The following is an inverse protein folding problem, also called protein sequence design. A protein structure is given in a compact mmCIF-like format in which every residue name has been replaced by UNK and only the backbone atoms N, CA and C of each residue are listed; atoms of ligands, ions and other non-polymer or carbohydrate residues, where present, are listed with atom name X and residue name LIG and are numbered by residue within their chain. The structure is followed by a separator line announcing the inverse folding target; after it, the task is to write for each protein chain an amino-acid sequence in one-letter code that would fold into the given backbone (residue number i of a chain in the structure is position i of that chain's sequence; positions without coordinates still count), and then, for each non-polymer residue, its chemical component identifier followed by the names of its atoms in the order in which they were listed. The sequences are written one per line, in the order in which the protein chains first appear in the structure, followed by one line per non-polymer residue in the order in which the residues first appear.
data_IF_806748583316
#
_entry.id   IF_806748583316
#
_cell.length_a   1.000
_cell.length_b   1.000
_cell.length_c   1.000
_cell.angle_alpha   90.00
_cell.angle_beta   90.00
_cell.angle_gamma   90.00
#
_symmetry.space_group_name_H-M   'P 1'
#
loop_
_entity.id
_entity.type
_entity.pdbx_description
1 polymer ?
#
# COMPACT_ATOMS: atom_id res chain seq x y z
N UNK A 1 -17.32 -25.27 5.70
CA UNK A 1 -18.01 -26.00 5.59
C UNK A 1 -18.63 -26.17 6.68
N UNK A 2 -20.03 -26.17 7.48
CA UNK A 2 -20.60 -26.04 8.79
C UNK A 2 -20.69 -27.69 9.48
N UNK A 3 -20.55 -27.87 10.76
CA UNK A 3 -20.90 -28.99 11.60
C UNK A 3 -21.59 -27.71 13.01
N UNK A 4 -21.97 -28.39 13.57
CA UNK A 4 -23.10 -28.34 14.90
C UNK A 4 -23.13 -28.96 15.61
N UNK A 5 -22.79 -29.30 16.71
CA UNK A 5 -23.61 -30.02 17.92
C UNK A 5 -23.16 -29.50 19.16
N UNK A 6 -24.21 -30.27 20.22
CA UNK A 6 -25.01 -29.40 21.16
C UNK A 6 -24.96 -29.83 22.67
N UNK A 7 -25.10 -28.50 24.01
CA UNK A 7 -25.40 -29.00 24.78
C UNK A 7 -25.25 -30.35 25.65
N UNK A 8 -25.13 -30.33 27.10
CA UNK A 8 -25.55 -29.45 28.33
C UNK A 8 -25.22 -30.59 29.62
N UNK A 9 -24.88 -30.00 30.59
CA UNK A 9 -24.91 -28.96 31.38
C UNK A 9 -24.08 -28.69 32.29
N UNK A 10 -23.96 -28.02 34.13
CA UNK A 10 -24.78 -26.74 34.37
C UNK A 10 -23.96 -25.49 34.78
N UNK A 11 -24.64 -24.61 34.74
CA UNK A 11 -26.23 -24.33 35.38
C UNK A 11 -26.17 -22.41 36.45
N UNK A 12 -27.17 -21.76 36.42
CA UNK A 12 -27.60 -20.71 37.00
C UNK A 12 -27.12 -19.25 35.67
N UNK A 13 -27.94 -19.25 34.84
CA UNK A 13 -28.61 -17.69 35.25
C UNK A 13 -27.58 -16.33 34.50
N UNK A 14 -27.21 -16.09 33.54
CA UNK A 14 -26.86 -14.46 33.67
C UNK A 14 -28.10 -13.93 32.11
N UNK A 15 -29.08 -13.31 31.99
CA UNK A 15 -29.34 -13.31 30.46
C UNK A 15 -29.28 -11.71 30.00
N UNK A 16 -27.68 -11.82 29.72
CA UNK A 16 -27.54 -10.61 28.72
C UNK A 16 -27.91 -10.90 27.24
N UNK A 17 -28.96 -10.28 26.90
CA UNK A 17 -29.67 -10.74 25.76
C UNK A 17 -28.56 -9.69 24.46
N UNK A 18 -27.33 -10.15 23.65
CA UNK A 18 -27.20 -9.94 23.04
C UNK A 18 -27.72 -10.00 21.74
N UNK A 19 -28.18 -9.45 21.41
CA UNK A 19 -29.04 -9.04 19.51
C UNK A 19 -27.78 -9.21 18.91
N UNK A 20 -27.20 -10.08 18.45
CA UNK A 20 -26.66 -10.08 17.26
C UNK A 20 -27.14 -10.38 16.20
N UNK A 21 -27.21 -9.15 15.61
CA UNK A 21 -28.21 -8.69 14.78
C UNK A 21 -27.60 -9.41 13.30
N UNK A 22 -27.99 -10.10 12.38
CA UNK A 22 -27.21 -10.49 11.89
C UNK A 22 -26.98 -9.40 10.23
N UNK A 23 -26.14 -9.01 9.93
CA UNK A 23 -26.06 -7.77 9.23
C UNK A 23 -26.12 -9.02 7.73
N UNK A 24 -27.58 -9.31 7.66
CA UNK A 24 -27.92 -9.60 6.03
C UNK A 24 -26.90 -9.05 4.76
N UNK A 25 -26.20 -8.75 4.39
CA UNK A 25 -25.63 -8.18 3.40
C UNK A 25 -26.16 -8.91 2.46
N UNK A 26 -26.98 -8.57 1.78
CA UNK A 26 -27.79 -9.04 0.92
C UNK A 26 -26.75 -9.40 -0.11
N UNK A 27 -25.70 -9.72 -0.56
CA UNK A 27 -24.90 -9.82 -1.98
C UNK A 27 -24.95 -11.67 -1.49
N UNK A 28 -25.61 -12.30 -2.78
CA UNK A 28 -24.87 -13.51 -3.20
C UNK A 28 -23.74 -14.42 -3.35
N UNK A 29 -22.97 -12.87 -3.98
CA UNK A 29 -21.52 -13.10 -4.50
C UNK A 29 -20.48 -13.41 -3.75
N UNK A 30 -20.42 -12.90 -2.35
CA UNK A 30 -19.76 -12.63 -1.36
C UNK A 30 -19.02 -13.99 -0.76
N UNK A 31 -19.79 -15.24 -1.08
CA UNK A 31 -19.61 -17.02 -0.21
C UNK A 31 -18.85 -17.36 -1.22
N UNK A 32 -17.86 -16.71 -2.42
CA UNK A 32 -16.65 -17.29 -2.84
C UNK A 32 -15.81 -16.08 -3.18
N UNK A 33 -15.80 -15.08 -2.82
CA UNK A 33 -15.09 -14.39 -2.52
C UNK A 33 -13.68 -14.83 -2.15
N UNK A 34 -12.48 -14.66 -2.52
CA UNK A 34 -10.92 -14.74 -1.56
C UNK A 34 -10.89 -13.16 -1.24
N UNK A 35 -9.69 -12.87 -0.47
CA UNK A 35 -9.43 -12.06 0.17
C UNK A 35 -7.70 -11.90 0.26
N UNK A 36 -7.16 -10.61 -0.65
CA UNK A 36 -5.80 -10.38 0.35
C UNK A 36 -5.48 -9.27 0.92
N UNK A 37 -4.57 -8.91 1.70
CA UNK A 37 -4.30 -7.77 2.29
C UNK A 37 -3.01 -6.56 1.59
N UNK A 38 -3.21 -5.81 1.45
CA UNK A 38 -2.08 -4.96 1.20
C UNK A 38 -1.64 -3.85 2.36
N UNK A 39 -0.22 -3.57 2.30
CA UNK A 39 0.33 -2.75 3.38
C UNK A 39 1.57 -2.32 2.84
N UNK A 40 1.53 -1.15 2.89
CA UNK A 40 2.49 -0.30 2.21
C UNK A 40 3.43 0.59 3.41
N UNK A 41 4.21 1.40 3.47
CA UNK A 41 5.07 2.10 3.94
C UNK A 41 4.58 2.50 5.80
N UNK A 42 5.87 1.11 6.08
CA UNK A 42 5.52 1.36 7.84
C UNK A 42 6.58 2.10 8.30
N UNK A 43 7.59 2.59 7.43
CA UNK A 43 8.35 3.30 8.61
C UNK A 43 8.61 3.16 9.45
N UNK A 44 9.38 2.04 10.03
CA UNK A 44 10.07 2.39 11.67
C UNK A 44 10.76 3.71 12.04
N UNK A 45 10.35 4.32 12.98
CA UNK A 45 11.26 4.75 13.98
C UNK A 45 11.76 3.97 15.08
N UNK A 46 12.83 3.49 15.02
CA UNK A 46 13.38 3.20 16.49
C UNK A 46 13.83 3.91 17.39
N UNK A 47 14.18 5.22 17.35
CA UNK A 47 13.89 6.24 18.45
C UNK A 47 12.80 6.61 18.89
N UNK A 48 11.56 6.27 18.61
CA UNK A 48 10.33 7.11 19.04
C UNK A 48 10.10 6.48 20.34
N UNK A 49 10.03 7.72 21.41
CA UNK A 49 9.39 7.61 22.87
C UNK A 49 8.96 8.44 23.36
N UNK A 50 7.94 8.67 24.22
CA UNK A 50 7.41 9.74 24.36
C UNK A 50 8.06 10.62 25.84
N UNK A 51 8.20 11.78 25.59
CA UNK A 51 9.35 12.64 26.20
C UNK A 51 8.84 14.20 26.37
N UNK A 52 9.04 14.59 27.74
CA UNK A 52 8.72 16.07 27.82
C UNK A 52 9.43 16.83 26.85
N UNK A 53 10.50 16.49 26.18
CA UNK A 53 11.18 17.40 25.59
C UNK A 53 10.85 16.80 24.10
N UNK A 54 9.42 17.48 23.71
CA UNK A 54 9.23 17.18 22.02
C UNK A 54 9.65 17.56 20.81
N UNK A 55 11.56 17.60 21.07
CA UNK A 55 12.40 17.50 19.96
C UNK A 55 13.35 16.81 19.89
N UNK A 56 12.68 15.74 20.87
CA UNK A 56 13.86 14.04 20.92
C UNK A 56 12.67 13.31 21.23
N UNK A 57 11.22 13.39 21.01
CA UNK A 57 10.55 12.27 20.75
C UNK A 57 10.84 11.02 19.55
N UNK A 58 11.11 11.73 18.39
CA UNK A 58 11.27 10.68 17.26
C UNK A 58 12.47 11.87 16.27
N UNK A 59 13.00 10.34 15.86
CA UNK A 59 14.38 11.43 14.63
C UNK A 59 13.92 11.79 13.73
N UNK A 60 12.66 11.32 12.75
CA UNK A 60 11.86 11.24 11.44
C UNK A 60 11.54 12.87 11.88
N UNK A 61 11.40 13.41 12.51
CA UNK A 61 10.71 14.80 12.93
C UNK A 61 11.86 15.77 12.45
N UNK A 62 12.94 15.60 12.58
CA UNK A 62 14.09 16.47 12.15
C UNK A 62 14.58 17.27 13.40
N UNK A 63 14.37 17.07 14.92
CA UNK A 63 14.17 18.21 15.35
C UNK A 63 13.02 19.28 15.39
N UNK A 64 11.72 18.84 15.17
CA UNK A 64 10.61 19.88 14.98
C UNK A 64 10.08 19.10 16.29
N UNK A 65 9.68 20.14 17.17
CA UNK A 65 8.78 19.25 17.94
C UNK A 65 7.39 18.74 17.55
N UNK A 66 7.60 17.24 18.22
CA UNK A 66 6.21 16.59 17.94
C UNK A 66 4.96 17.32 18.60
N UNK A 67 3.51 17.18 17.87
CA UNK A 67 2.85 17.96 17.99
C UNK A 67 2.02 17.38 19.40
N UNK A 68 1.48 16.40 19.46
CA UNK A 68 0.57 15.66 20.12
C UNK A 68 0.83 14.22 20.73
N UNK A 69 2.35 13.94 21.02
CA UNK A 69 3.02 12.40 20.64
C UNK A 69 2.38 11.98 22.37
N UNK A 70 1.78 10.41 21.46
CA UNK A 70 1.33 9.73 22.46
C UNK A 70 1.89 7.88 21.81
N UNK A 71 1.25 7.20 22.37
CA UNK A 71 1.65 5.65 22.38
C UNK A 71 1.89 4.75 21.00
N UNK A 72 1.01 5.63 19.95
CA UNK A 72 0.47 4.72 18.84
C UNK A 72 1.88 6.00 17.51
N UNK A 73 2.21 7.01 17.87
CA UNK A 73 2.80 7.80 17.38
C UNK A 73 2.52 9.29 17.13
N UNK A 74 2.82 10.23 16.53
CA UNK A 74 2.75 11.73 16.49
C UNK A 74 2.80 11.76 14.89
N UNK A 75 1.52 12.86 14.21
CA UNK A 75 1.64 13.34 12.86
C UNK A 75 2.90 13.84 12.02
N UNK A 76 3.90 14.25 13.12
CA UNK A 76 5.43 14.76 13.01
C UNK A 76 6.37 13.40 12.85
N UNK A 77 5.76 12.56 13.26
CA UNK A 77 6.96 11.32 13.40
C UNK A 77 6.34 10.07 12.87
N UNK A 78 7.62 9.56 12.24
CA UNK A 78 7.35 7.83 11.75
C UNK A 78 6.48 6.90 12.92
N UNK A 79 6.58 5.39 12.49
CA UNK A 79 5.80 4.69 13.31
C UNK A 79 6.45 4.47 14.08
N UNK A 80 5.77 4.79 15.66
CA UNK A 80 6.80 3.39 16.66
C UNK A 80 6.86 2.04 16.53
N UNK A 81 7.24 1.34 17.17
CA UNK A 81 7.40 -0.03 16.83
C UNK A 81 5.56 -0.52 17.38
N UNK A 82 5.32 -0.05 18.48
CA UNK A 82 3.81 -0.09 18.79
C UNK A 82 2.55 0.20 17.86
N UNK A 83 3.07 1.39 16.83
CA UNK A 83 1.52 1.33 15.71
C UNK A 83 2.19 0.11 15.15
N UNK A 84 2.93 -0.54 14.78
CA UNK A 84 2.99 -1.24 13.56
C UNK A 84 2.53 -3.16 14.04
N UNK A 85 2.92 -2.99 15.08
CA UNK A 85 2.51 -4.35 16.07
C UNK A 85 1.03 -4.31 16.10
N UNK A 86 0.21 -2.81 16.33
CA UNK A 86 -1.11 -3.06 16.70
C UNK A 86 -1.54 -3.41 15.40
N UNK A 87 -1.44 -2.77 13.90
CA UNK A 87 -1.97 -3.11 12.56
C UNK A 87 -1.83 -4.50 12.50
N UNK A 88 -0.75 -5.39 12.78
CA UNK A 88 -0.39 -6.68 12.40
C UNK A 88 -1.12 -7.24 13.62
N UNK A 89 -1.28 -6.77 14.88
CA UNK A 89 -2.23 -7.92 15.32
C UNK A 89 -3.90 -7.82 15.11
N UNK A 90 -4.22 -6.46 14.50
CA UNK A 90 -5.69 -6.16 13.96
C UNK A 90 -5.82 -7.04 12.69
N UNK A 91 -4.66 -7.43 11.89
CA UNK A 91 -4.90 -7.72 10.95
C UNK A 91 -4.90 -9.44 11.46
N UNK A 92 -4.00 -10.14 12.33
CA UNK A 92 -4.21 -11.49 13.01
C UNK A 92 -5.55 -11.81 13.52
N UNK A 93 -6.23 -10.79 14.14
CA UNK A 93 -7.53 -10.82 14.83
C UNK A 93 -8.63 -10.88 14.07
N UNK A 94 -8.42 -10.22 13.10
CA UNK A 94 -9.68 -10.02 11.92
C UNK A 94 -9.23 -11.44 11.12
N UNK A 95 -8.15 -12.52 11.13
CA UNK A 95 -8.30 -14.07 10.43
C UNK A 95 -7.74 -14.55 11.52
N UNK A 96 -7.78 -14.29 13.03
CA UNK A 96 -7.56 -14.93 14.10
C UNK A 96 -6.34 -15.74 14.77
N UNK A 97 -6.16 -14.80 16.06
CA UNK A 97 -5.86 -15.51 17.65
C UNK A 97 -4.33 -15.43 17.05
N UNK A 98 -3.64 -14.85 18.72
CA UNK A 98 -2.23 -13.82 18.65
C UNK A 98 -0.82 -14.74 19.03
N UNK A 99 0.26 -13.95 18.76
CA UNK A 99 1.77 -13.99 19.52
C UNK A 99 2.62 -13.98 18.42
N UNK A 100 4.17 -13.21 18.83
CA UNK A 100 4.77 -12.37 19.13
C UNK A 100 6.23 -12.94 19.09
N UNK A 101 7.16 -11.46 18.97
CA UNK A 101 7.75 -10.81 18.52
C UNK A 101 8.93 -10.65 17.74
N UNK A 102 9.32 -9.63 16.85
CA UNK A 102 10.88 -9.13 16.31
C UNK A 102 11.03 -8.91 14.65
N UNK A 103 11.48 -7.76 14.43
CA UNK A 103 11.74 -7.08 13.00
C UNK A 103 10.83 -7.30 11.37
N UNK A 104 10.30 -6.03 11.27
CA UNK A 104 9.13 -6.07 10.27
C UNK A 104 9.26 -7.35 9.04
N UNK A 105 10.33 -8.21 8.51
CA UNK A 105 10.15 -9.31 7.37
C UNK A 105 9.89 -10.41 9.02
N UNK A 106 10.50 -10.54 9.96
CA UNK A 106 10.58 -11.91 10.81
C UNK A 106 9.09 -11.58 11.20
N UNK A 107 8.48 -10.54 11.66
CA UNK A 107 7.51 -9.66 12.64
C UNK A 107 5.98 -9.97 11.07
N UNK A 108 6.13 -10.18 10.05
CA UNK A 108 5.30 -10.81 9.07
C UNK A 108 5.30 -12.30 9.02
N UNK A 109 6.62 -12.92 8.98
CA UNK A 109 6.71 -14.23 8.94
C UNK A 109 6.09 -14.97 10.76
N UNK A 110 6.19 -14.44 12.04
CA UNK A 110 5.59 -14.84 13.05
C UNK A 110 4.07 -14.68 12.92
N UNK A 111 3.93 -13.06 12.94
CA UNK A 111 2.30 -13.08 12.85
C UNK A 111 1.70 -14.20 11.53
N UNK A 112 2.26 -14.43 10.11
CA UNK A 112 1.56 -14.84 9.23
C UNK A 112 2.39 -16.21 9.03
N UNK A 113 2.77 -17.15 10.11
CA UNK A 113 4.09 -18.38 9.34
C UNK A 113 3.32 -19.22 8.22
N UNK A 114 1.81 -19.16 8.18
CA UNK A 114 1.33 -20.06 6.32
C UNK A 114 1.08 -18.89 5.40
N UNK A 115 0.83 -17.89 5.53
CA UNK A 115 0.91 -16.61 4.58
C UNK A 115 2.25 -16.59 3.67
N UNK A 116 2.26 -16.71 2.56
CA UNK A 116 3.21 -16.11 1.75
C UNK A 116 3.06 -14.69 1.25
N UNK A 117 4.11 -13.95 1.89
CA UNK A 117 3.94 -12.39 1.42
C UNK A 117 5.01 -12.11 0.16
N UNK A 118 4.59 -11.16 -0.89
CA UNK A 118 5.23 -10.69 -1.75
C UNK A 118 5.61 -9.42 -1.54
N UNK A 119 7.08 -9.02 -1.42
CA UNK A 119 7.01 -7.76 -1.16
C UNK A 119 7.80 -7.00 -2.59
N UNK A 120 7.48 -5.31 -2.76
CA UNK A 120 8.49 -4.61 -3.16
C UNK A 120 9.42 -3.76 -2.20
N UNK A 121 10.61 -3.29 -2.77
CA UNK A 121 11.38 -2.77 -2.59
C UNK A 121 10.96 -1.11 -2.33
N UNK A 122 10.98 -0.19 -1.42
CA UNK A 122 10.91 1.28 -1.39
C UNK A 122 11.61 1.71 -1.82
N UNK A 123 11.75 3.28 -1.92
CA UNK A 123 12.97 3.88 -1.88
C UNK A 123 13.55 4.25 -0.99
N UNK A 124 13.21 4.35 0.35
CA UNK A 124 14.28 4.21 1.89
C UNK A 124 14.41 2.74 2.44
N UNK A 125 14.29 1.80 2.01
CA UNK A 125 14.85 0.45 1.71
C UNK A 125 16.53 0.33 1.63
N UNK A 126 17.41 1.27 1.10
CA UNK A 126 18.57 1.56 0.36
C UNK A 126 19.01 2.86 1.28
N UNK A 127 20.32 2.73 1.19
CA UNK A 127 21.20 3.98 1.54
C UNK A 127 22.63 4.17 0.81
N UNK A 128 22.62 5.60 0.83
CA UNK A 128 21.53 6.57 0.50
C UNK A 128 20.07 6.26 0.18
N UNK A 129 19.45 7.34 0.53
CA UNK A 129 17.44 6.94 0.38
C UNK A 129 17.94 7.43 -1.84
N UNK A 130 16.73 6.56 -2.03
CA UNK A 130 16.23 6.87 -3.35
C UNK A 130 17.50 6.42 -4.51
N UNK A 131 18.33 6.18 -4.36
CA UNK A 131 19.81 5.79 -5.33
C UNK A 131 19.78 4.54 -5.16
N UNK A 132 18.76 4.04 -5.20
CA UNK A 132 18.36 2.25 -5.61
C UNK A 132 19.33 2.16 -7.10
N UNK A 133 20.89 1.24 -7.21
CA UNK A 133 21.92 0.80 -8.06
C UNK A 133 21.43 -0.27 -9.24
N UNK A 134 22.16 -0.60 -9.97
CA UNK A 134 21.89 -1.00 -11.46
C UNK A 134 22.54 -2.53 -11.60
N UNK A 135 23.20 -3.00 -10.72
CA UNK A 135 23.93 -3.71 -10.27
C UNK A 135 23.70 -4.46 -8.82
N UNK A 136 24.01 -5.76 -8.46
CA UNK A 136 23.57 -6.71 -6.85
C UNK A 136 24.45 -6.52 -6.31
N UNK A 137 24.18 -6.10 -5.18
CA UNK A 137 24.43 -5.51 -4.11
C UNK A 137 24.17 -5.84 -2.30
N UNK A 138 24.76 -5.48 -1.17
CA UNK A 138 24.51 -5.99 -0.12
C UNK A 138 22.88 -5.59 0.50
N UNK A 139 21.77 -4.93 -0.05
CA UNK A 139 20.48 -5.01 0.20
C UNK A 139 19.67 -6.05 -0.57
N UNK A 140 19.99 -5.96 -1.70
CA UNK A 140 19.31 -6.67 -2.94
C UNK A 140 19.78 -8.22 -2.57
N UNK A 141 20.83 -8.80 -2.09
CA UNK A 141 21.17 -10.11 -1.25
C UNK A 141 20.73 -10.10 -0.14
N UNK A 142 20.80 -8.80 0.98
CA UNK A 142 19.99 -9.24 1.97
C UNK A 142 18.55 -9.80 1.94
N UNK A 143 17.70 -8.66 1.47
CA UNK A 143 16.40 -8.83 0.32
C UNK A 143 15.98 -9.95 0.12
N UNK A 144 16.87 -11.01 -0.76
CA UNK A 144 16.93 -12.15 -1.45
C UNK A 144 16.99 -12.96 -0.40
N UNK A 145 17.78 -13.17 0.48
CA UNK A 145 18.00 -14.61 1.62
C UNK A 145 16.32 -13.96 2.80
N UNK A 146 16.53 -12.85 3.15
CA UNK A 146 14.78 -12.55 4.21
C UNK A 146 13.50 -12.90 3.09
N UNK A 147 13.90 -12.96 2.16
CA UNK A 147 12.14 -13.45 1.59
C UNK A 147 12.51 -14.40 0.58
N UNK A 148 12.88 -15.35 0.75
CA UNK A 148 13.07 -17.29 0.40
C UNK A 148 12.68 -17.69 0.73
N UNK A 149 12.30 -17.71 2.02
CA UNK A 149 10.74 -18.17 2.51
C UNK A 149 9.58 -18.35 1.83
N UNK A 150 9.54 -17.31 0.99
CA UNK A 150 7.68 -17.09 0.05
C UNK A 150 8.40 -16.79 -1.56
N UNK A 151 9.28 -17.01 -1.77
CA UNK A 151 9.94 -16.15 -3.25
C UNK A 151 10.11 -17.92 -3.78
N UNK A 152 9.95 -18.19 -5.38
CA UNK A 152 10.82 -19.42 -5.90
C UNK A 152 12.52 -19.05 -6.05
N UNK A 153 13.17 -19.75 -6.71
CA UNK A 153 14.42 -19.77 -6.92
C UNK A 153 15.16 -18.83 -7.66
N UNK A 154 13.83 -18.76 -8.61
CA UNK A 154 14.03 -17.63 -9.67
C UNK A 154 13.90 -16.49 -9.52
N UNK A 155 12.89 -16.18 -8.86
CA UNK A 155 12.55 -14.98 -8.18
C UNK A 155 13.51 -14.65 -7.24
N UNK A 156 14.03 -14.94 -6.20
CA UNK A 156 15.47 -14.75 -5.32
C UNK A 156 16.31 -14.78 -6.80
N UNK A 157 16.64 -15.07 -7.43
CA UNK A 157 17.93 -14.82 -8.43
C UNK A 157 17.78 -12.91 -9.17
N UNK A 158 16.46 -13.03 -9.40
CA UNK A 158 16.33 -11.86 -10.00
C UNK A 158 16.09 -10.43 -8.62
N UNK A 159 15.59 -10.73 -7.39
CA UNK A 159 15.82 -9.46 -6.60
C UNK A 159 17.05 -9.40 -6.66
N UNK A 160 18.25 -10.27 -6.57
CA UNK A 160 19.73 -10.47 -6.16
C UNK A 160 20.48 -9.70 -7.80
N UNK A 161 19.74 -9.87 -8.91
CA UNK A 161 20.00 -8.67 -10.20
C UNK A 161 19.46 -7.98 -9.72
N UNK A 162 18.74 -7.37 -9.35
CA UNK A 162 17.60 -6.20 -9.62
C UNK A 162 16.63 -5.06 -8.99
N UNK A 163 16.17 -6.39 -7.76
CA UNK A 163 14.98 -5.93 -6.83
C UNK A 163 13.79 -6.10 -7.55
N UNK A 164 13.58 -6.35 -8.35
CA UNK A 164 12.11 -7.03 -9.11
C UNK A 164 12.28 -8.74 -9.28
N UNK A 165 11.29 -8.95 -9.19
CA UNK A 165 10.60 -11.03 -9.59
C UNK A 165 9.54 -10.75 -10.31
N UNK A 166 9.38 -12.35 -11.17
CA UNK A 166 8.27 -12.80 -11.14
C UNK A 166 7.83 -14.14 -10.60
N UNK A 167 6.48 -14.37 -10.28
CA UNK A 167 6.44 -15.60 -10.26
C UNK A 167 4.91 -16.35 -10.47
N UNK A 168 4.77 -17.63 -10.55
CA UNK A 168 2.97 -17.95 -10.71
C UNK A 168 3.19 -18.34 -8.97
N UNK A 169 1.79 -17.44 -8.43
CA UNK A 169 1.30 -17.75 -6.97
C UNK A 169 0.38 -18.55 -6.79
N UNK A 170 -0.21 -18.52 -8.07
CA UNK A 170 -1.83 -19.72 -7.75
C UNK A 170 -1.68 -19.91 -9.20
N UNK A 171 -2.29 -21.19 -9.97
CA UNK A 171 -2.39 -21.88 -11.29
C UNK A 171 -3.17 -20.79 -11.93
N UNK A 172 -2.85 -20.22 -12.75
CA UNK A 172 -3.61 -19.29 -13.39
C UNK A 172 -3.04 -17.52 -12.88
N UNK A 173 -2.58 -17.06 -11.92
CA UNK A 173 -2.12 -16.12 -11.52
C UNK A 173 -0.33 -15.71 -11.46
N UNK A 174 0.19 -15.29 -12.31
CA UNK A 174 1.22 -14.40 -11.38
C UNK A 174 1.23 -13.27 -10.96
N UNK A 175 2.32 -12.70 -10.24
CA UNK A 175 2.66 -12.01 -9.34
C UNK A 175 4.35 -11.07 -10.72
N UNK A 176 4.15 -10.24 -10.04
CA UNK A 176 5.02 -9.43 -11.12
C UNK A 176 5.09 -8.04 -10.00
N UNK A 177 6.54 -8.04 -9.19
CA UNK A 177 6.93 -7.15 -8.42
C UNK A 177 8.14 -6.22 -9.00
N UNK A 178 7.51 -5.40 -9.24
CA UNK A 178 8.66 -3.69 -10.16
C UNK A 178 9.30 -3.00 -9.11
N UNK A 179 10.74 -3.36 -9.21
CA UNK A 179 11.60 -2.02 -8.71
C UNK A 179 11.62 -0.51 -9.61
N UNK A 180 10.65 -0.21 -9.36
CA UNK A 180 9.91 1.14 -9.74
C UNK A 180 10.75 2.57 -9.46
N UNK A 181 11.65 1.82 -8.05
CA UNK A 181 12.61 3.56 -7.19
C UNK A 181 13.94 3.55 -8.56
N UNK A 182 13.96 2.80 -9.46
CA UNK A 182 15.12 2.30 -10.81
C UNK A 182 14.16 3.58 -11.53
N UNK A 183 13.20 3.62 -11.53
CA UNK A 183 12.50 4.96 -12.71
C UNK A 183 12.29 6.32 -11.62
N UNK A 184 12.42 6.41 -10.43
CA UNK A 184 12.17 7.79 -9.55
C UNK A 184 13.26 8.75 -10.28
N UNK A 185 12.27 9.88 -9.87
CA UNK A 185 13.10 10.76 -10.54
C UNK A 185 14.30 12.01 -9.59
N UNK A 186 14.52 11.09 -7.99
CA UNK A 186 15.56 11.70 -7.48
C UNK A 186 16.72 10.34 -7.35
N UNK A 187 16.17 9.18 -8.19
CA UNK A 187 17.60 8.18 -8.48
C UNK A 187 18.33 8.93 -9.21
N UNK A 188 19.86 9.60 -9.01
CA UNK A 188 20.63 9.74 -9.90
C UNK A 188 21.00 8.78 -10.20
N UNK A 189 21.14 7.88 -9.90
CA UNK A 189 21.90 6.38 -10.23
C UNK A 189 21.69 5.46 -11.39
N UNK A 190 20.25 5.96 -11.87
CA UNK A 190 19.48 5.64 -13.11
C UNK A 190 19.58 7.14 -14.50
N UNK A 191 20.23 8.26 -14.21
CA UNK A 191 20.10 9.05 -15.02
C UNK A 191 20.62 8.40 -16.28
N UNK A 192 20.35 9.31 -17.63
CA UNK A 192 20.37 8.92 -18.74
C UNK A 192 20.04 7.52 -19.26
N UNK A 193 20.02 6.45 -18.68
CA UNK A 193 19.81 5.00 -19.02
C UNK A 193 18.16 4.97 -19.62
N UNK A 194 18.09 3.93 -20.24
CA UNK A 194 17.07 3.97 -21.36
C UNK A 194 16.20 2.82 -20.82
N UNK A 195 16.89 1.42 -20.03
CA UNK A 195 16.04 0.49 -19.45
C UNK A 195 17.29 -0.38 -18.36
N UNK A 196 17.18 0.82 -17.45
CA UNK A 196 17.75 0.21 -15.99
C UNK A 196 17.57 -1.34 -15.66
N UNK A 197 18.28 -2.01 -16.16
CA UNK A 197 18.81 -3.69 -15.48
C UNK A 197 18.19 -4.44 -16.80
N UNK A 198 17.58 -3.66 -17.52
CA UNK A 198 16.20 -4.55 -18.61
C UNK A 198 15.44 -4.95 -17.73
N UNK A 199 14.73 -4.18 -17.31
CA UNK A 199 13.56 -4.70 -16.18
C UNK A 199 12.46 -4.11 -17.72
N UNK A 200 12.28 -2.97 -18.26
CA UNK A 200 11.61 -3.05 -19.15
C UNK A 200 11.19 -4.29 -20.18
N UNK A 201 12.61 -4.86 -20.78
CA UNK A 201 12.65 -6.00 -21.83
C UNK A 201 11.89 -7.36 -20.73
N UNK A 202 12.46 -7.61 -19.57
CA UNK A 202 11.99 -8.53 -18.69
C UNK A 202 10.85 -8.39 -18.25
N UNK A 203 10.11 -7.13 -17.93
CA UNK A 203 8.58 -7.22 -17.97
C UNK A 203 7.73 -7.63 -18.97
N UNK A 204 8.44 -7.11 -19.82
CA UNK A 204 7.15 -7.45 -21.38
C UNK A 204 7.45 -8.78 -21.90
N UNK A 205 8.87 -9.28 -21.85
CA UNK A 205 8.81 -10.82 -21.70
C UNK A 205 7.91 -12.00 -20.65
N UNK A 206 7.92 -11.20 -19.34
CA UNK A 206 7.30 -11.76 -18.85
C UNK A 206 5.80 -12.08 -18.24
N UNK A 207 4.52 -10.83 -18.97
CA UNK A 207 3.65 -10.33 -19.45
C UNK A 207 3.39 -11.16 -20.36
N UNK A 208 3.90 -11.27 -21.96
CA UNK A 208 3.92 -12.27 -22.86
C UNK A 208 3.93 -13.40 -22.72
N UNK A 209 4.95 -14.37 -21.84
CA UNK A 209 4.63 -15.47 -20.71
C UNK A 209 3.23 -16.02 -20.05
N UNK A 210 3.09 -15.00 -19.36
CA UNK A 210 1.50 -14.92 -19.12
C UNK A 210 0.33 -15.00 -19.92
N UNK A 211 0.48 -14.12 -20.71
CA UNK A 211 -0.86 -14.54 -22.00
C UNK A 211 -0.63 -15.42 -22.60
N UNK A 212 0.82 -16.04 -22.91
CA UNK A 212 0.85 -17.74 -23.71
C UNK A 212 0.30 -18.69 -22.90
N UNK A 213 0.61 -18.43 -21.70
CA UNK A 213 -0.07 -19.84 -20.61
C UNK A 213 -1.21 -19.55 -20.17
N UNK A 214 -2.09 -17.83 -20.50
CA UNK A 214 -3.45 -17.86 -20.47
C UNK A 214 -3.44 -17.77 -18.41
N UNK A 215 -2.42 -16.83 -17.70
CA UNK A 215 -2.33 -16.40 -16.79
C UNK A 215 -3.19 -14.92 -16.72
N UNK A 216 -3.69 -14.58 -15.65
CA UNK A 216 -3.13 -13.29 -15.38
C UNK A 216 -2.14 -12.81 -14.50
N UNK A 217 -2.07 -11.29 -14.28
CA UNK A 217 -0.73 -10.65 -13.50
C UNK A 217 -1.32 -9.59 -12.50
N UNK A 218 -1.05 -9.90 -11.55
CA UNK A 218 -0.77 -8.70 -10.46
C UNK A 218 0.34 -7.86 -10.65
N UNK A 219 0.28 -6.98 -10.73
CA UNK A 219 1.55 -6.00 -10.82
C UNK A 219 1.63 -5.40 -9.38
N UNK A 220 2.42 -5.26 -8.28
CA UNK A 220 3.05 -4.84 -7.48
C UNK A 220 4.34 -3.69 -7.60
N UNK A 221 4.67 -2.63 -7.05
CA UNK A 221 5.48 -1.53 -7.24
C UNK A 221 5.49 -0.59 -5.97
N UNK A 222 6.25 -0.11 -5.42
CA UNK A 222 6.21 1.25 -4.60
C UNK A 222 6.31 2.22 -5.28
N UNK A 223 6.76 3.07 -5.92
CA UNK A 223 6.74 4.25 -6.56
C UNK A 223 5.40 4.10 -7.87
N UNK A 224 4.32 5.02 -7.54
CA UNK A 224 3.49 4.81 -8.36
C UNK A 224 3.54 5.50 -9.73
N UNK A 225 3.08 4.64 -10.87
CA UNK A 225 3.04 6.05 -12.34
C UNK A 225 1.76 6.53 -12.22
N UNK A 226 2.16 7.65 -13.11
CA UNK A 226 1.01 8.40 -13.20
C UNK A 226 1.52 9.79 -12.38
N UNK A 227 0.74 11.04 -12.82
CA UNK A 227 0.68 12.08 -11.89
C UNK A 227 0.67 12.33 -10.79
N UNK A 228 0.97 13.27 -9.58
CA UNK A 228 1.28 13.63 -8.31
C UNK A 228 -0.07 14.70 -8.15
N UNK A 229 -1.46 13.80 -7.37
CA UNK A 229 -2.02 14.38 -6.99
C UNK A 229 -2.09 16.08 -6.34
N UNK A 230 -0.84 16.35 -6.16
CA UNK A 230 -0.82 17.65 -5.46
C UNK A 230 0.34 18.39 -5.95
N UNK A 231 0.72 18.16 -7.32
CA UNK A 231 1.51 19.05 -7.85
C UNK A 231 1.19 18.88 -9.54
N UNK A 232 0.71 19.66 -10.05
CA UNK A 232 0.24 19.74 -11.63
C UNK A 232 1.21 19.54 -12.52
N UNK A 233 1.07 18.52 -13.61
CA UNK A 233 1.74 17.79 -14.79
C UNK A 233 3.16 17.49 -14.50
N UNK A 234 3.28 17.02 -13.05
CA UNK A 234 4.54 15.85 -12.23
C UNK A 234 4.31 15.01 -11.86
N UNK A 235 5.53 14.33 -12.26
CA UNK A 235 5.05 12.30 -12.42
C UNK A 235 6.40 11.81 -11.22
N UNK A 236 6.06 10.95 -10.53
CA UNK A 236 6.75 10.57 -9.55
C UNK A 236 7.87 9.78 -9.90
N UNK A 237 7.87 8.81 -10.77
CA UNK A 237 8.63 8.08 -11.97
C UNK A 237 9.05 9.62 -13.10
N UNK A 238 10.32 9.36 -13.60
CA UNK A 238 10.78 10.57 -15.01
C UNK A 238 9.88 10.51 -16.14
N UNK A 239 9.15 11.11 -16.57
CA UNK A 239 8.48 11.15 -17.36
C UNK A 239 8.40 9.83 -18.76
N UNK A 240 9.73 10.04 -19.20
CA UNK A 240 10.22 8.62 -20.21
C UNK A 240 9.46 7.37 -19.98
N UNK A 241 9.99 7.05 -18.60
CA UNK A 241 9.88 5.62 -18.01
C UNK A 241 8.06 5.55 -17.55
N UNK A 242 7.41 6.78 -17.40
CA UNK A 242 5.99 6.77 -16.77
C UNK A 242 5.31 5.94 -18.56
N UNK A 243 5.53 7.14 -19.61
CA UNK A 243 4.73 6.50 -20.86
C UNK A 243 5.53 5.13 -21.66
N UNK A 244 6.84 4.82 -20.78
CA UNK A 244 7.28 3.72 -21.36
C UNK A 244 6.32 2.18 -20.55
N UNK A 245 6.13 2.10 -18.99
CA UNK A 245 4.97 1.51 -18.47
C UNK A 245 3.96 1.58 -19.16
N UNK A 246 3.33 3.66 -18.95
CA UNK A 246 2.35 3.34 -19.88
C UNK A 246 1.64 2.83 -20.87
N UNK A 247 2.74 2.58 -21.81
CA UNK A 247 2.51 1.57 -22.96
C UNK A 247 2.70 0.20 -22.90
N UNK A 248 3.37 -0.42 -22.49
CA UNK A 248 3.31 -1.55 -21.58
C UNK A 248 2.26 -2.08 -21.07
N UNK A 249 1.39 -1.47 -19.96
CA UNK A 249 0.52 -1.99 -19.27
C UNK A 249 -0.99 -1.96 -20.92
N UNK A 250 -0.94 -0.69 -21.46
CA UNK A 250 -1.29 -0.80 -22.47
C UNK A 250 -1.66 -2.03 -23.16
N UNK A 251 -0.39 -2.21 -24.05
CA UNK A 251 -0.14 -3.33 -24.74
C UNK A 251 -0.69 -5.01 -23.90
N UNK A 252 -0.54 -5.51 -22.68
CA UNK A 252 -0.38 -6.26 -21.95
C UNK A 252 -2.04 -6.45 -20.86
N UNK A 253 -2.89 -5.34 -21.51
CA UNK A 253 -4.15 -5.14 -20.95
C UNK A 253 -4.99 -6.59 -20.96
N UNK A 254 -5.16 -7.29 -21.80
CA UNK A 254 -5.51 -8.89 -21.67
C UNK A 254 -5.03 -9.79 -20.75
N UNK A 255 -3.83 -9.42 -20.38
CA UNK A 255 -3.11 -10.16 -18.87
C UNK A 255 -3.27 -9.63 -17.35
N UNK A 256 -2.81 -8.46 -17.26
CA UNK A 256 -2.63 -7.26 -15.87
C UNK A 256 -4.22 -7.19 -15.48
N UNK A 257 -5.33 -6.46 -16.03
CA UNK A 257 -6.72 -6.15 -15.73
C UNK A 257 -7.66 -5.91 -17.23
N UNK A 258 -8.78 -6.72 -17.32
CA UNK A 258 -9.46 -6.88 -17.94
C UNK A 258 -10.10 -5.54 -19.20
N UNK A 259 -10.49 -5.84 -20.78
CA UNK A 259 -10.59 -4.63 -20.94
C UNK A 259 -11.86 -3.67 -20.68
N UNK A 260 -11.94 -2.12 -20.53
CA UNK A 260 -10.98 -1.62 -21.50
C UNK A 260 -9.46 -1.45 -21.41
N UNK A 261 -8.88 -1.15 -20.46
CA UNK A 261 -7.39 -0.99 -20.35
C UNK A 261 -7.07 -1.57 -18.78
N UNK A 262 -6.79 -1.15 -17.84
CA UNK A 262 -6.45 -1.23 -16.19
C UNK A 262 -7.20 -0.75 -15.10
N UNK A 263 -6.62 -1.10 -13.81
CA UNK A 263 -7.16 -0.58 -12.55
C UNK A 263 -5.89 -0.23 -11.81
N UNK A 264 -5.53 0.98 -11.83
CA UNK A 264 -4.55 0.71 -10.64
C UNK A 264 -5.17 1.59 -8.80
N UNK A 265 -4.73 0.95 -8.27
CA UNK A 265 -5.24 1.28 -6.55
C UNK A 265 -3.29 1.89 -5.73
N UNK A 266 -3.28 3.40 -5.48
CA UNK A 266 -2.40 3.85 -4.26
C UNK A 266 -2.86 3.20 -2.67
N UNK A 267 -2.22 2.84 -2.17
CA UNK A 267 -2.96 2.17 -1.03
C UNK A 267 -2.18 3.12 0.03
N UNK A 268 -3.19 3.76 1.14
CA UNK A 268 -2.20 4.57 2.04
C UNK A 268 -1.08 3.89 3.15
N UNK A 269 -0.54 4.58 3.63
CA UNK A 269 0.67 4.36 4.64
C UNK A 269 0.26 3.56 6.24
N UNK A 270 1.06 2.58 6.51
CA UNK A 270 0.85 2.79 8.16
C UNK A 270 1.74 3.91 8.75
N UNK A 271 2.48 4.50 8.21
CA UNK A 271 2.88 5.65 9.40
C UNK A 271 1.92 6.79 9.15
N UNK A 272 1.92 8.07 9.82
CA UNK A 272 1.03 8.93 10.25
C UNK A 272 1.76 10.10 9.91
N UNK A 273 3.51 10.24 9.26
CA UNK A 273 4.24 11.52 9.24
C UNK A 273 3.56 12.16 7.94
N UNK A 274 4.23 13.63 8.47
CA UNK A 274 3.47 14.52 7.49
C UNK A 274 4.77 15.54 7.58
N UNK A 275 5.16 16.29 6.51
CA UNK A 275 5.93 17.57 7.01
C UNK A 275 5.30 19.26 7.22
N UNK A 276 5.93 19.67 8.01
CA UNK A 276 5.33 20.83 8.87
C UNK A 276 4.71 21.66 8.08
N UNK A 277 5.17 21.62 6.43
CA UNK A 277 4.13 22.49 5.62
C UNK A 277 3.15 21.57 4.72
N UNK A 278 2.81 21.07 5.47
CA UNK A 278 1.61 20.06 4.40
C UNK A 278 0.46 20.21 5.99
N UNK A 279 -0.84 20.40 4.93
CA UNK A 279 -2.43 20.76 5.64
C UNK A 279 -3.00 19.38 6.26
N UNK A 280 -2.34 18.62 5.85
CA UNK A 280 -3.14 16.91 6.05
C UNK A 280 -1.80 15.79 5.87
N UNK A 281 -2.26 14.88 6.72
CA UNK A 281 -1.43 13.41 6.66
C UNK A 281 -2.83 12.63 6.93
N UNK A 282 -2.76 10.96 6.31
CA UNK A 282 -3.01 10.40 6.58
C UNK A 282 -2.88 9.83 8.03
N UNK A 283 -4.38 9.07 8.66
CA UNK A 283 -4.34 8.00 9.65
C UNK A 283 -3.49 7.11 9.12
N UNK A 284 -2.87 6.01 10.23
CA UNK A 284 -2.83 4.43 9.87
C UNK A 284 -3.65 4.15 9.46
N UNK A 285 -3.09 3.30 8.09
CA UNK A 285 -3.94 2.46 7.13
C UNK A 285 -3.91 1.18 7.09
N UNK A 286 -4.48 0.22 6.48
CA UNK A 286 -4.27 -0.98 6.16
C UNK A 286 -5.94 -1.43 4.87
N UNK A 287 -4.74 -2.12 4.12
CA UNK A 287 -6.16 -2.20 3.16
C UNK A 287 -6.01 -3.45 2.47
N UNK A 288 -7.29 -4.98 2.56
CA UNK A 288 -7.34 -5.78 2.06
C UNK A 288 -8.03 -5.46 1.10
N UNK A 289 -8.56 -6.06 -0.20
CA UNK A 289 -8.88 -6.55 -1.74
C UNK A 289 -9.73 -7.76 -1.63
N UNK A 290 -11.05 -7.77 -2.27
CA UNK A 290 -11.63 -8.62 -2.43
C UNK A 290 -11.65 -8.88 -3.53
N UNK A 291 -11.76 -10.44 -4.42
CA UNK A 291 -11.59 -10.99 -5.64
C UNK A 291 -11.96 -12.18 -6.04
N UNK A 292 -12.31 -12.64 -6.92
CA UNK A 292 -12.76 -13.95 -7.61
C UNK A 292 -11.87 -14.81 -7.74
N UNK A 293 -12.37 -15.87 -7.55
CA UNK A 293 -10.96 -17.01 -7.35
C UNK A 293 -10.65 -17.56 -9.02
N UNK A 294 -11.57 -17.58 -9.71
CA UNK A 294 -11.87 -17.98 -10.93
C UNK A 294 -11.06 -17.30 -12.11
N UNK A 295 -11.35 -15.82 -11.88
CA UNK A 295 -10.83 -14.62 -12.88
C UNK A 295 -9.72 -13.86 -12.26
N UNK A 296 -9.72 -14.13 -10.99
CA UNK A 296 -8.95 -13.23 -10.53
C UNK A 296 -9.40 -11.64 -10.54
N UNK A 297 -10.51 -10.97 -11.01
CA UNK A 297 -10.92 -9.60 -11.20
C UNK A 297 -11.29 -9.56 -9.40
N UNK A 298 -11.17 -8.25 -9.64
CA UNK A 298 -11.17 -7.50 -8.46
C UNK A 298 -12.27 -6.84 -8.45
N UNK A 299 -13.42 -7.45 -7.08
CA UNK A 299 -13.94 -7.28 -6.63
C UNK A 299 -14.81 -6.24 -5.64
N UNK A 300 -13.82 -5.93 -4.96
CA UNK A 300 -13.88 -5.01 -3.67
C UNK A 300 -12.67 -4.56 -2.67
N UNK A 301 -12.86 -3.25 -2.59
CA UNK A 301 -11.51 -2.91 -1.37
C UNK A 301 -12.16 -2.54 -0.17
N UNK A 302 -11.32 -3.28 1.26
CA UNK A 302 -12.01 -2.57 2.42
C UNK A 302 -11.04 -2.14 2.95
N UNK A 303 -11.10 -0.43 3.20
CA UNK A 303 -10.18 0.18 3.87
C UNK A 303 -10.35 -0.04 5.43
N UNK A 304 -8.90 0.00 6.20
CA UNK A 304 -9.26 -0.02 7.40
C UNK A 304 -8.50 0.87 7.55
N UNK A 305 -8.42 1.57 9.30
CA UNK A 305 -7.92 2.53 9.63
C UNK A 305 -7.98 2.66 11.45
N UNK A 306 -6.45 3.52 11.62
CA UNK A 306 -6.48 3.72 13.09
C UNK A 306 -6.83 5.48 13.41
N UNK A 307 -7.73 5.70 14.28
CA UNK A 307 -8.07 6.74 14.28
C UNK A 307 -6.97 7.26 15.18
N UNK A 308 -5.61 7.91 14.74
CA UNK A 308 -4.53 8.21 16.12
C UNK A 308 -4.85 8.82 16.70
N UNK A 309 -5.56 9.79 17.08
CA UNK A 309 -5.72 11.05 17.63
C UNK A 309 -6.74 10.49 19.00
N UNK A 310 -7.47 9.49 18.43
CA UNK A 310 -8.59 8.88 19.53
C UNK A 310 -7.51 7.88 20.02
N UNK A 311 -6.34 6.91 19.51
CA UNK A 311 -5.97 5.67 19.89
C UNK A 311 -5.27 6.68 20.97
N UNK A 312 -4.01 7.68 20.90
CA UNK A 312 -3.25 8.15 21.38
C UNK A 312 -4.44 8.61 23.09
N UNK A 313 -5.34 9.46 23.28
CA UNK A 313 -6.18 9.25 23.76
C UNK A 313 -6.57 8.61 24.71
N UNK A 314 -6.92 7.75 24.16
CA UNK A 314 -7.90 6.51 25.20
C UNK A 314 -6.10 5.12 25.78
N UNK A 315 -5.50 5.48 24.88
CA UNK A 315 -4.12 4.69 24.97
C UNK A 315 -4.43 3.38 24.67
N UNK A 316 -5.62 3.00 23.71
CA UNK A 316 -5.77 1.82 23.04
C UNK A 316 -6.06 1.76 21.27
N UNK A 317 -5.47 0.95 20.48
CA UNK A 317 -5.47 0.65 19.21
C UNK A 317 -6.27 0.26 18.40
N UNK A 318 -7.96 0.88 18.96
CA UNK A 318 -9.31 0.48 18.32
C UNK A 318 -9.20 0.68 16.31
N UNK A 319 -8.91 -0.28 15.73
CA UNK A 319 -8.75 -0.29 14.77
C UNK A 319 -9.96 -0.73 14.00
N UNK A 320 -10.16 -0.09 12.85
CA UNK A 320 -11.53 0.23 12.45
C UNK A 320 -11.80 0.32 10.96
N UNK A 321 -12.98 -0.49 10.70
CA UNK A 321 -13.00 -0.27 8.90
C UNK A 321 -13.47 1.16 8.64
N UNK A 322 -12.93 2.22 7.60
CA UNK A 322 -13.02 3.18 7.00
C UNK A 322 -14.33 3.07 6.12
N UNK A 323 -14.55 2.31 5.18
CA UNK A 323 -15.01 2.39 4.06
C UNK A 323 -14.80 0.67 2.93
N UNK A 324 -16.47 0.87 2.63
CA UNK A 324 -16.14 -0.35 1.27
C UNK A 324 -16.63 0.43 0.20
N UNK A 325 -15.47 -0.23 -1.02
CA UNK A 325 -15.56 0.77 -2.01
C UNK A 325 -16.67 0.53 -3.05
N UNK A 326 -16.69 -0.33 -3.21
CA UNK A 326 -18.70 -0.66 -4.01
C UNK A 326 -19.93 0.32 -3.39
N UNK A 327 -19.55 -0.14 -2.06
CA UNK A 327 -20.92 0.49 -0.86
C UNK A 327 -20.59 2.20 -0.96
N UNK A 328 -19.73 3.16 -0.57
CA UNK A 328 -18.80 4.05 -0.57
C UNK A 328 -18.68 4.89 -1.89
N UNK A 329 -18.76 4.46 -2.87
CA UNK A 329 -19.28 5.26 -4.00
C UNK A 329 -20.31 4.79 -5.53
N UNK A 330 -21.15 3.17 -4.69
CA UNK A 330 -22.12 3.05 -5.17
C UNK A 330 -21.73 2.64 -6.59
N UNK A 331 -20.83 1.68 -7.05
CA UNK A 331 -20.02 1.44 -8.34
C UNK A 331 -20.71 0.06 -7.81
N UNK A 332 -20.47 -0.81 -9.33
CA UNK A 332 -20.87 -2.60 -8.87
C UNK A 332 -19.67 -3.08 -8.63
N UNK A 333 -18.45 -3.19 -9.37
CA UNK A 333 -16.97 -3.70 -8.85
C UNK A 333 -16.01 -2.35 -8.89
N UNK A 334 -14.55 -3.24 -8.56
CA UNK A 334 -13.15 -2.45 -9.47
C UNK A 334 -12.82 -2.61 -10.90
N UNK A 335 -13.82 -3.08 -11.36
CA UNK A 335 -13.08 -3.26 -13.00
C UNK A 335 -13.20 -1.98 -13.47
N UNK A 336 -12.60 -1.31 -14.72
CA UNK A 336 -11.64 -0.42 -15.29
C UNK A 336 -13.14 0.59 -15.69
N UNK A 337 -13.90 -0.39 -16.00
CA UNK A 337 -15.45 1.12 -16.23
C UNK A 337 -16.16 1.14 -15.49
N UNK A 338 -16.32 0.62 -14.37
CA UNK A 338 -16.51 1.22 -12.84
C UNK A 338 -16.12 2.14 -12.70
N UNK A 339 -14.98 2.14 -12.60
CA UNK A 339 -13.79 2.96 -11.59
C UNK A 339 -14.03 4.18 -12.49
N UNK A 340 -13.94 4.34 -14.24
CA UNK A 340 -14.10 4.96 -15.03
C UNK A 340 -15.19 5.86 -15.24
N UNK A 341 -16.35 5.29 -14.56
CA UNK A 341 -17.33 6.16 -14.52
C UNK A 341 -17.65 6.49 -13.20
N UNK A 342 -16.70 6.06 -12.45
CA UNK A 342 -16.73 6.89 -10.78
C UNK A 342 -15.83 8.42 -10.83
N UNK A 343 -14.97 8.28 -11.83
CA UNK A 343 -13.48 8.81 -12.47
C UNK A 343 -14.55 10.20 -13.33
N UNK A 344 -15.56 10.03 -13.70
CA UNK A 344 -16.13 11.01 -14.37
C UNK A 344 -17.02 12.04 -13.28
N UNK A 345 -17.66 10.86 -12.75
CA UNK A 345 -18.47 11.95 -11.24
C UNK A 345 -17.75 12.34 -10.20
N UNK A 346 -16.04 12.49 -10.31
CA UNK A 346 -15.13 12.79 -9.21
C UNK A 346 -14.84 14.39 -9.86
N UNK A 347 -14.90 14.31 -11.26
CA UNK A 347 -14.52 15.27 -12.43
C UNK A 347 -15.52 16.86 -12.44
N UNK A 348 -16.69 16.60 -11.82
CA UNK A 348 -18.10 17.57 -11.57
C UNK A 348 -17.43 18.15 -10.81
N UNK A 349 -17.93 19.93 -11.00
CA UNK A 349 -17.41 21.12 -9.99
C UNK A 349 -18.21 20.95 -8.46
N UNK A 350 -19.68 20.46 -8.73
CA UNK A 350 -20.27 20.32 -7.10
C UNK A 350 -20.46 18.76 -7.22
N UNK A 351 -19.30 17.90 -7.31
CA UNK A 351 -18.98 16.07 -6.78
C UNK A 351 -18.97 16.27 -5.40
N UNK A 352 -20.31 15.14 -5.03
CA UNK A 352 -20.08 14.89 -3.43
C UNK A 352 -19.70 13.73 -3.47
N UNK A 353 -18.73 13.22 -4.45
CA UNK A 353 -17.94 11.88 -4.42
C UNK A 353 -17.07 12.37 -4.20
N UNK A 354 -16.81 13.38 -4.91
CA UNK A 354 -15.34 13.70 -4.79
C UNK A 354 -14.91 14.32 -3.42
N UNK A 355 -15.79 15.03 -2.68
CA UNK A 355 -15.93 15.51 -1.14
C UNK A 355 -15.34 14.40 -0.13
N UNK A 356 -16.21 13.21 -0.75
CA UNK A 356 -16.00 11.70 0.25
C UNK A 356 -14.62 11.15 0.00
N UNK A 357 -14.57 10.94 -1.69
CA UNK A 357 -13.30 10.70 -2.09
C UNK A 357 -11.55 11.25 -1.25
N UNK A 358 -11.79 12.75 -1.04
CA UNK A 358 -11.15 13.60 -0.51
C UNK A 358 -10.83 13.12 0.87
N UNK A 359 -12.18 13.08 1.73
CA UNK A 359 -11.96 12.64 2.90
C UNK A 359 -11.35 10.92 3.26
N UNK A 360 -11.47 10.10 1.80
CA UNK A 360 -10.82 8.94 2.39
C UNK A 360 -9.12 9.14 1.79
N UNK A 361 -9.27 9.90 0.97
CA UNK A 361 -7.57 10.49 0.51
C UNK A 361 -6.46 10.70 1.71
N UNK A 362 -7.46 11.32 2.52
CA UNK A 362 -6.46 11.10 3.88
C UNK A 362 -6.74 10.67 5.59
N UNK A 363 -7.47 9.68 4.31
CA UNK A 363 -7.83 8.11 5.38
C UNK A 363 -8.42 8.79 6.68
N UNK A 364 -9.42 9.89 6.33
CA UNK A 364 -10.18 10.15 7.55
C UNK A 364 -9.90 10.85 8.79
N UNK A 365 -8.47 11.68 8.54
CA UNK A 365 -7.29 12.56 9.22
C UNK A 365 -8.07 13.55 10.08
N UNK A 366 -9.08 14.47 9.15
CA UNK A 366 -9.61 15.70 9.67
C UNK A 366 -10.94 15.87 8.74
N UNK A 367 -12.00 15.57 8.87
CA UNK A 367 -13.55 16.20 8.03
C UNK A 367 -13.48 17.59 8.02
N UNK A 368 -13.15 18.72 8.74
CA UNK A 368 -13.51 19.71 8.51
C UNK A 368 -12.51 20.93 7.58
N UNK A 369 -11.49 19.71 6.77
CA UNK A 369 -10.03 19.48 5.43
C UNK A 369 -10.89 19.79 4.21
N UNK A 370 -11.50 20.49 3.63
CA UNK A 370 -12.28 20.62 2.34
C UNK A 370 -11.51 21.06 1.42
N UNK A 371 -11.51 20.63 0.12
CA UNK A 371 -10.72 20.75 -0.97
C UNK A 371 -11.08 21.52 -2.37
N UNK A 372 -10.71 22.36 -2.57
CA UNK A 372 -11.79 23.26 -3.41
C UNK A 372 -10.79 23.84 -4.46
N UNK A 373 -11.43 24.31 -5.39
CA UNK A 373 -10.46 25.94 -6.65
C UNK A 373 -9.68 24.61 -7.31
N UNK A 374 -8.49 25.33 -6.96
CA UNK A 374 -6.98 24.78 -7.38
C UNK A 374 -6.89 22.97 -6.77
N UNK A 375 -7.21 22.94 -5.34
CA UNK A 375 -7.17 21.65 -4.77
C UNK A 375 -7.73 20.77 -5.28
N UNK A 376 -9.06 21.14 -5.84
CA UNK A 376 -9.81 19.93 -6.46
C UNK A 376 -9.71 20.43 -8.07
N UNK A 377 -8.56 20.99 -8.64
CA UNK A 377 -7.89 20.81 -9.84
C UNK A 377 -6.82 19.86 -10.13
N UNK A 378 -6.10 20.03 -8.98
CA UNK A 378 -4.69 18.72 -9.00
C UNK A 378 -5.52 17.44 -8.35
N UNK A 379 -5.97 17.30 -7.32
CA UNK A 379 -6.51 15.98 -6.88
C UNK A 379 -7.59 15.08 -7.35
N UNK A 380 -8.12 15.71 -8.53
CA UNK A 380 -8.89 15.40 -9.38
C UNK A 380 -8.18 13.59 -10.51
N UNK A 381 -8.72 12.59 -10.07
CA UNK A 381 -8.42 11.59 -10.84
C UNK A 381 -7.82 11.48 -12.45
N UNK A 382 -6.40 11.79 -12.73
CA UNK A 382 -6.15 12.08 -13.96
C UNK A 382 -6.19 10.55 -14.91
N UNK A 383 -7.68 11.12 -15.52
CA UNK A 383 -8.16 9.85 -16.60
C UNK A 383 -7.09 9.97 -18.03
N UNK A 384 -6.05 9.50 -17.96
CA UNK A 384 -5.06 9.07 -19.18
C UNK A 384 -5.80 9.41 -20.63
N UNK A 385 -7.14 9.30 -20.79
CA UNK A 385 -8.08 9.39 -21.88
C UNK A 385 -9.28 9.84 -21.32
N UNK A 386 -9.98 10.80 -22.59
CA UNK A 386 -11.72 10.80 -22.06
C UNK A 386 -12.28 9.86 -22.80
N UNK A 387 -11.78 8.92 -23.86
CA UNK A 387 -11.97 7.61 -23.99
C UNK A 387 -11.75 6.72 -23.49
N UNK A 388 -12.93 5.66 -22.98
CA UNK A 388 -12.99 5.02 -22.10
C UNK A 388 -12.44 3.82 -22.86
N UNK A 389 -12.15 3.70 -24.26
CA UNK A 389 -11.07 2.68 -25.08
C UNK A 389 -9.58 2.69 -24.76
N UNK A 390 -8.97 3.55 -24.28
CA UNK A 390 -7.95 4.52 -24.43
C UNK A 390 -7.63 4.73 -23.13
N UNK A 391 -8.31 4.94 -21.68
CA UNK A 391 -7.81 5.86 -20.83
C UNK A 391 -7.51 4.90 -19.59
N UNK A 392 -6.32 4.87 -19.10
CA UNK A 392 -6.13 4.14 -17.44
C UNK A 392 -7.21 4.69 -16.66
N UNK A 393 -7.96 3.99 -16.02
CA UNK A 393 -8.24 5.03 -14.42
C UNK A 393 -7.60 5.05 -13.28
N UNK A 394 -6.82 5.94 -12.85
CA UNK A 394 -5.79 6.27 -11.75
C UNK A 394 -6.74 6.26 -11.26
N UNK A 395 -7.15 5.65 -9.41
CA UNK A 395 -7.48 6.05 -8.40
C UNK A 395 -6.79 6.26 -7.58
N UNK A 396 -5.93 7.51 -7.07
CA UNK A 396 -5.50 7.46 -5.86
C UNK A 396 -5.95 7.46 -4.70
N UNK A 397 -6.22 7.04 -3.99
CA UNK A 397 -7.41 6.12 -2.76
C UNK A 397 -6.22 6.90 -1.55
N UNK A 398 -5.59 7.48 -1.54
CA UNK A 398 -4.27 8.08 -0.51
C UNK A 398 -3.63 9.08 -0.87
N UNK A 399 -3.37 9.79 0.41
CA UNK A 399 -2.41 10.41 0.19
C UNK A 399 -1.18 9.32 0.97
N UNK A 400 0.34 9.22 -0.15
CA UNK A 400 1.09 9.12 0.27
C UNK A 400 2.39 9.88 0.05
N UNK A 401 3.34 10.22 0.94
CA UNK A 401 4.30 10.96 0.79
C UNK A 401 5.10 11.22 0.01
N UNK A 402 5.30 11.26 -1.59
CA UNK A 402 5.97 11.66 -1.96
C UNK A 402 7.12 12.64 -1.46
N UNK A 403 8.32 12.32 -0.76
CA UNK A 403 8.75 13.19 -0.25
C UNK A 403 9.21 14.16 -0.63
N UNK A 404 8.92 15.34 -0.29
CA UNK A 404 9.94 16.89 -0.86
C UNK A 404 11.53 16.56 -0.80
N UNK A 405 11.62 16.69 -2.44
CA UNK A 405 12.97 17.36 -2.60
C UNK A 405 13.68 18.24 -1.57
N UNK A 406 14.67 17.65 -0.86
CA UNK A 406 15.17 18.83 0.26
C UNK A 406 16.56 18.31 0.52
N UNK A 407 17.72 18.90 0.85
CA UNK A 407 19.04 18.27 0.20
C UNK A 407 19.25 17.99 1.99
N UNK A 408 20.12 16.70 1.73
CA UNK A 408 20.54 15.72 3.12
C UNK A 408 21.31 16.55 4.23
N UNK A 409 21.37 16.29 5.58
CA UNK A 409 22.37 16.44 6.53
C UNK A 409 22.51 14.67 7.07
N UNK A 410 23.57 14.65 7.40
CA UNK A 410 24.64 13.98 7.38
C UNK A 410 24.59 12.84 8.72
N UNK A 411 24.05 12.43 9.19
CA UNK A 411 23.94 11.98 10.80
C UNK A 411 23.24 10.68 11.19
N UNK A 412 22.29 10.16 9.67
CA UNK A 412 21.50 8.68 10.15
C UNK A 412 22.44 7.80 9.99
N UNK A 413 23.74 7.77 10.24
CA UNK A 413 25.10 6.57 10.24
C UNK A 413 24.80 5.05 11.14
N UNK A 414 23.90 5.05 11.94
CA UNK A 414 23.98 3.63 12.98
C UNK A 414 22.80 2.61 12.52
N UNK A 415 21.79 3.02 12.32
CA UNK A 415 20.58 2.06 11.92
C UNK A 415 20.79 1.03 11.30
N UNK A 416 21.11 1.28 9.83
CA UNK A 416 21.10 0.31 8.60
C UNK A 416 22.87 -0.76 8.57
N UNK A 417 24.18 0.01 9.35
CA UNK A 417 25.20 -0.63 9.67
C UNK A 417 25.30 -1.53 10.35
N UNK A 418 24.81 -1.36 11.98
CA UNK A 418 24.15 -2.36 12.69
C UNK A 418 23.50 -3.36 13.05
N UNK A 419 22.25 -2.94 11.87
CA UNK A 419 21.56 -4.29 10.97
C UNK A 419 22.10 -5.44 10.29
N UNK A 420 22.97 -4.90 9.49
CA UNK A 420 23.86 -5.59 8.81
C UNK A 420 24.75 -6.46 9.34
N UNK A 421 25.35 -6.00 10.71
CA UNK A 421 26.45 -6.46 11.46
C UNK A 421 25.71 -7.64 11.85
N UNK A 422 24.18 -7.87 12.15
CA UNK A 422 23.75 -9.35 13.05
C UNK A 422 23.78 -9.99 11.92
N UNK A 423 23.96 -9.78 10.61
CA UNK A 423 23.80 -10.98 9.84
C UNK A 423 24.75 -12.11 9.32
N UNK A 424 25.97 -11.31 9.40
CA UNK A 424 27.40 -12.03 9.27
C UNK A 424 27.76 -13.17 10.00
#
# INVERSE_FOLDING_TARGET
MYIIFILCLFGQACIFQVYSIPVHIGMKHLKSAAKFWHISDLHLDPTYHVTEDHTKVCFSSKGVPAQDPGVFGDFLCDSPYQLILSAFSYMKQADLQPDVIANMTLTIQQFFPQLPVYPALGNHDYWPQDQLPTSPNAIYEAAAKLWSPWLNPEAVATVQKGGFYSMLVKPGLRLVSLNTNLYYSPNEVTVNMSDPVGQFQWLQEALELSRQNKEKVFVIAHVPIGYLPFAMNTTAIRESYNEQLVKIFRNYSDVVQGKPVNSIFVTPAVTPIKSLSEPFSNNPSLRAYLYQPDTFALLDILQFYLNLTEANLERRSEWKLEYIMTEAFSIADLQPNSLHQLALRLEQSQSKDFDKYFNHFMVSYNSSITCEGLCKIVQRPHTLSRDPSLGFCLLRLSAEEVMSLEPEFEEAHISIRDALKGLM
#
